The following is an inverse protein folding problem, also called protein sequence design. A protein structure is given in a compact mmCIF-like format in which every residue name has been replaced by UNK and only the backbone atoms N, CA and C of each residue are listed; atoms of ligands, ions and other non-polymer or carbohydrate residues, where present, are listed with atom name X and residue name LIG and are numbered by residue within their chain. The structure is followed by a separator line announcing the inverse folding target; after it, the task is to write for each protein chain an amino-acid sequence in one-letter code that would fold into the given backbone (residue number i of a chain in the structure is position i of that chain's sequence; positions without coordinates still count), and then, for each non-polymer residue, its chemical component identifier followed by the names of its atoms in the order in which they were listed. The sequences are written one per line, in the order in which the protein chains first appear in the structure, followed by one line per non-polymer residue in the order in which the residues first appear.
data_IF_628753259504
#
_entry.id   IF_628753259504
#
_cell.length_a   1.000
_cell.length_b   1.000
_cell.length_c   1.000
_cell.angle_alpha   90.00
_cell.angle_beta   90.00
_cell.angle_gamma   90.00
#
_symmetry.space_group_name_H-M   'P 1'
#
loop_
_entity.id
_entity.type
_entity.pdbx_description
1 polymer ?
#
# COMPACT_ATOMS: atom_id res chain seq x y z
N UNK A 1 16.19 21.08 15.29
CA UNK A 1 17.27 19.91 14.46
C UNK A 1 16.99 19.56 13.48
N UNK A 2 17.95 20.55 12.18
CA UNK A 2 17.80 19.92 10.71
C UNK A 2 18.40 18.46 10.44
N UNK A 3 17.45 17.78 10.12
CA UNK A 3 18.04 16.05 9.62
C UNK A 3 18.35 16.05 8.11
N UNK A 4 19.71 15.36 8.25
CA UNK A 4 20.52 15.28 6.81
C UNK A 4 18.78 14.67 6.26
N UNK A 5 19.15 14.59 4.58
CA UNK A 5 18.77 14.20 3.52
C UNK A 5 18.01 12.59 3.75
N UNK A 6 16.53 12.41 3.26
CA UNK A 6 16.07 10.77 3.90
C UNK A 6 16.13 10.35 5.08
N UNK A 7 17.02 11.15 5.76
CA UNK A 7 17.13 10.57 7.44
C UNK A 7 15.06 10.46 7.93
N UNK A 8 14.65 11.19 7.32
CA UNK A 8 12.98 11.45 7.76
C UNK A 8 12.04 10.17 7.30
N UNK A 9 12.78 9.81 6.01
CA UNK A 9 12.11 9.08 5.08
C UNK A 9 12.57 7.70 5.66
N UNK A 10 13.77 7.26 6.34
CA UNK A 10 14.70 5.92 6.81
C UNK A 10 13.60 5.91 7.97
N UNK A 11 13.39 6.91 8.83
CA UNK A 11 12.41 6.70 10.27
C UNK A 11 10.99 6.57 10.16
N UNK A 12 10.46 7.14 9.18
CA UNK A 12 9.26 6.71 8.59
C UNK A 12 9.05 5.48 8.09
N UNK A 13 10.07 4.70 7.49
CA UNK A 13 9.77 3.50 7.04
C UNK A 13 10.11 2.45 8.06
N UNK A 14 11.20 2.54 8.74
CA UNK A 14 11.14 2.06 10.35
C UNK A 14 9.64 2.01 11.52
N UNK A 15 9.37 3.06 11.26
CA UNK A 15 7.93 3.29 11.47
C UNK A 15 6.83 2.66 11.09
N UNK A 16 6.97 2.35 10.06
CA UNK A 16 6.12 1.92 9.26
C UNK A 16 6.22 -0.24 9.38
N UNK A 17 7.61 0.07 9.37
CA UNK A 17 7.53 -1.72 9.48
C UNK A 17 7.58 -1.99 10.60
N UNK A 18 7.52 -0.92 12.03
CA UNK A 18 7.72 -1.58 13.03
C UNK A 18 6.27 -2.13 13.75
N UNK A 19 5.50 -0.92 13.32
CA UNK A 19 4.13 -0.58 13.77
C UNK A 19 4.00 0.10 14.88
N UNK A 20 5.31 0.64 15.46
CA UNK A 20 5.86 0.92 16.78
C UNK A 20 4.38 1.93 17.70
N UNK A 21 3.99 3.04 16.66
CA UNK A 21 2.99 4.22 17.05
C UNK A 21 1.69 3.65 16.87
N UNK A 22 1.29 2.23 16.25
CA UNK A 22 -0.03 1.84 16.41
C UNK A 22 -0.61 2.28 17.98
N UNK A 23 -1.99 2.46 17.84
CA UNK A 23 -2.85 2.62 18.98
C UNK A 23 -2.66 1.79 20.03
N UNK A 24 -2.68 0.16 19.81
CA UNK A 24 -2.16 -0.40 21.11
C UNK A 24 -1.08 -0.15 21.54
N UNK A 25 -0.23 0.39 21.04
CA UNK A 25 1.30 0.53 21.61
C UNK A 25 1.37 2.05 22.39
N UNK A 26 0.64 3.12 21.75
CA UNK A 26 1.25 4.39 22.50
C UNK A 26 -0.54 5.37 22.79
N UNK A 27 -1.66 4.62 22.33
CA UNK A 27 -2.70 4.92 22.76
C UNK A 27 -3.46 5.34 21.44
N UNK A 28 -4.53 5.73 21.48
CA UNK A 28 -5.44 6.65 20.32
C UNK A 28 -5.51 7.88 20.75
N UNK A 29 -4.83 8.24 19.37
CA UNK A 29 -4.37 10.23 19.32
C UNK A 29 -5.23 11.14 19.86
N UNK A 30 -6.50 10.22 19.13
CA UNK A 30 -7.62 11.53 18.71
C UNK A 30 -8.19 11.28 20.32
N UNK A 31 -8.43 10.20 21.04
CA UNK A 31 -9.11 9.85 22.18
C UNK A 31 -8.60 11.02 23.21
N UNK A 32 -7.41 10.40 23.10
CA UNK A 32 -6.39 11.34 24.12
C UNK A 32 -6.12 12.66 24.18
N UNK A 33 -5.93 13.20 22.74
CA UNK A 33 -6.25 14.71 22.57
C UNK A 33 -7.82 15.46 23.06
N UNK A 34 -8.52 14.90 22.68
CA UNK A 34 -10.21 15.05 23.33
C UNK A 34 -9.85 14.96 24.67
N UNK A 35 -9.77 14.18 25.72
CA UNK A 35 -9.42 14.04 27.23
C UNK A 35 -8.83 15.17 27.60
N UNK A 36 -8.32 15.51 27.19
CA UNK A 36 -6.66 16.63 27.44
C UNK A 36 -7.41 17.79 27.29
N UNK A 37 -8.49 18.14 26.16
CA UNK A 37 -9.28 19.21 26.33
C UNK A 37 -9.94 19.40 27.34
N UNK A 38 -10.42 18.43 27.39
CA UNK A 38 -11.88 18.28 28.55
C UNK A 38 -11.49 18.57 30.10
N UNK A 39 -10.36 18.46 30.46
CA UNK A 39 -9.41 18.55 31.47
C UNK A 39 -9.23 19.95 31.78
N UNK A 40 -9.54 20.80 31.10
CA UNK A 40 -9.30 22.38 31.22
C UNK A 40 -7.93 22.87 31.26
N UNK A 41 -6.89 22.09 30.81
CA UNK A 41 -5.82 22.63 30.83
C UNK A 41 -5.41 23.56 29.71
N UNK A 42 -4.54 24.46 30.12
CA UNK A 42 -4.25 25.10 29.42
C UNK A 42 -3.40 24.29 28.25
N UNK A 43 -3.93 24.62 26.59
CA UNK A 43 -3.58 23.94 25.51
C UNK A 43 -2.07 24.38 25.01
N UNK A 44 -1.28 23.83 25.82
CA UNK A 44 0.48 23.72 25.22
C UNK A 44 1.12 22.28 25.05
N UNK A 45 1.87 22.27 24.14
CA UNK A 45 2.69 21.24 24.02
C UNK A 45 3.45 20.59 25.22
N UNK A 46 3.50 20.92 26.45
CA UNK A 46 4.33 20.71 27.49
C UNK A 46 2.94 20.28 28.56
N UNK A 47 2.18 20.99 28.33
CA UNK A 47 1.03 20.71 28.71
C UNK A 47 0.05 19.02 28.42
N UNK A 48 0.15 19.02 27.27
CA UNK A 48 0.11 17.95 26.32
C UNK A 48 0.99 16.53 27.12
N UNK A 49 2.16 17.10 26.83
CA UNK A 49 3.32 15.99 27.06
C UNK A 49 3.00 15.24 28.43
N UNK A 50 3.01 16.44 29.45
CA UNK A 50 2.80 16.06 30.89
C UNK A 50 1.57 14.84 31.01
N UNK A 51 0.32 15.61 30.05
CA UNK A 51 -0.80 14.33 30.03
C UNK A 51 -0.59 13.25 29.89
N UNK A 52 -0.37 13.13 28.92
CA UNK A 52 0.05 12.21 28.06
C UNK A 52 1.13 10.85 28.70
N UNK A 53 2.51 11.34 29.50
CA UNK A 53 3.18 10.71 30.48
C UNK A 53 2.33 9.91 31.97
N UNK A 54 1.02 11.07 32.02
CA UNK A 54 0.65 10.56 33.24
C UNK A 54 -0.68 9.88 33.09
N UNK A 55 -1.09 9.73 31.72
CA UNK A 55 -2.15 8.86 31.13
C UNK A 55 -1.98 7.50 30.59
N UNK A 56 -0.69 7.92 30.05
CA UNK A 56 -0.23 6.28 29.03
C UNK A 56 1.03 5.99 29.48
N UNK A 57 1.93 6.66 29.81
CA UNK A 57 3.11 6.22 30.76
C UNK A 57 4.23 6.95 29.73
N UNK A 58 5.30 7.38 30.28
CA UNK A 58 6.48 8.01 30.03
C UNK A 58 6.93 7.03 28.83
N UNK A 59 7.28 5.56 29.37
CA UNK A 59 8.24 4.86 28.40
C UNK A 59 7.36 4.05 27.50
N UNK A 60 6.25 4.75 26.83
CA UNK A 60 5.24 4.28 25.71
C UNK A 60 6.43 4.88 24.65
N UNK A 61 6.79 6.25 24.28
CA UNK A 61 7.84 7.31 23.60
C UNK A 61 8.85 6.28 23.39
N UNK A 62 9.57 6.10 24.48
CA UNK A 62 11.01 5.30 24.46
C UNK A 62 10.39 3.97 23.93
N UNK A 63 9.69 2.70 24.46
CA UNK A 63 9.50 1.95 23.96
C UNK A 63 9.39 1.89 22.41
N UNK A 64 8.64 3.02 21.92
CA UNK A 64 8.05 2.99 20.23
C UNK A 64 9.07 2.75 19.64
N UNK A 65 10.02 4.12 20.04
CA UNK A 65 11.28 4.95 19.37
C UNK A 65 12.57 3.59 19.70
N UNK A 66 12.43 2.33 20.32
CA UNK A 66 13.63 1.46 20.50
C UNK A 66 12.93 0.26 19.28
N UNK A 67 11.66 0.31 19.13
CA UNK A 67 11.02 -0.83 18.09
C UNK A 67 11.39 -0.11 16.87
N UNK A 68 11.28 1.52 16.22
CA UNK A 68 11.53 2.01 15.13
C UNK A 68 12.62 1.79 15.07
N UNK A 69 13.79 1.69 16.04
CA UNK A 69 15.47 1.76 16.02
C UNK A 69 15.93 0.01 15.72
N UNK A 70 15.08 -0.50 16.39
CA UNK A 70 15.53 -2.07 15.99
C UNK A 70 15.57 -2.43 14.40
N UNK A 71 14.31 -1.80 13.70
CA UNK A 71 14.32 -2.17 12.48
C UNK A 71 15.10 -1.12 11.31
N UNK A 72 15.23 0.16 11.94
CA UNK A 72 16.87 0.78 11.31
C UNK A 72 17.89 0.29 11.42
N UNK A 73 18.41 -0.64 12.38
CA UNK A 73 19.33 -1.23 12.22
C UNK A 73 19.50 -2.35 11.18
N UNK A 74 18.36 -3.30 11.11
CA UNK A 74 17.98 -4.24 10.17
C UNK A 74 17.65 -3.88 8.69
N UNK A 75 17.22 -2.76 8.95
CA UNK A 75 17.77 -1.84 7.71
C UNK A 75 19.03 -1.55 6.77
N UNK A 76 19.37 -1.11 8.29
CA UNK A 76 20.91 -0.79 7.47
C UNK A 76 21.85 -2.03 7.53
N UNK A 77 21.92 -3.49 7.84
CA UNK A 77 22.63 -4.23 7.49
C UNK A 77 22.27 -4.90 5.89
N UNK A 78 20.78 -4.53 5.72
CA UNK A 78 20.40 -5.10 4.69
C UNK A 78 20.57 -3.99 3.25
N UNK A 79 20.96 -2.64 3.50
CA UNK A 79 21.74 -1.89 2.66
C UNK A 79 22.98 -2.73 2.60
N UNK A 80 23.62 -2.62 3.53
CA UNK A 80 24.89 -3.11 3.42
C UNK A 80 25.37 -4.56 2.51
N UNK A 81 24.43 -5.15 2.78
CA UNK A 81 24.21 -6.43 1.74
C UNK A 81 23.86 -6.24 0.08
N UNK A 82 23.08 -5.64 0.05
CA UNK A 82 22.48 -4.56 -0.97
C UNK A 82 23.32 -4.41 -2.20
N UNK A 83 23.57 -5.23 -3.41
CA UNK A 83 24.48 -5.02 -4.30
C UNK A 83 23.70 -4.19 -5.68
N UNK A 84 24.62 -3.61 -6.55
CA UNK A 84 24.19 -3.65 -8.11
C UNK A 84 23.41 -4.51 -8.93
N UNK A 85 23.79 -5.90 -8.51
CA UNK A 85 23.27 -6.64 -9.50
C UNK A 85 21.95 -6.87 -8.89
N UNK A 86 21.75 -7.16 -7.59
CA UNK A 86 20.21 -7.18 -7.17
C UNK A 86 19.00 -5.86 -7.24
N UNK A 87 19.35 -4.68 -7.29
CA UNK A 87 18.99 -3.52 -7.90
C UNK A 87 18.69 -3.91 -9.56
N UNK A 88 19.54 -3.96 -9.75
CA UNK A 88 19.59 -4.67 -11.73
C UNK A 88 18.50 -5.85 -11.98
N UNK A 89 18.58 -7.23 -11.24
CA UNK A 89 17.92 -7.47 -11.50
C UNK A 89 16.47 -7.48 -11.12
N UNK A 90 15.67 -7.01 -9.69
CA UNK A 90 14.85 -6.08 -9.32
C UNK A 90 14.31 -5.51 -10.27
N UNK A 91 15.23 -4.70 -11.22
CA UNK A 91 14.70 -3.97 -11.76
C UNK A 91 13.84 -4.98 -13.60
N UNK A 92 14.63 -5.69 -13.66
CA UNK A 92 14.41 -6.44 -14.89
C UNK A 92 13.24 -7.26 -14.61
N UNK A 93 13.27 -7.81 -13.29
CA UNK A 93 12.15 -8.44 -13.02
C UNK A 93 10.88 -7.29 -13.03
N UNK A 94 10.52 -6.29 -12.95
CA UNK A 94 9.61 -5.41 -12.71
C UNK A 94 9.69 -5.01 -14.06
N UNK A 95 10.57 -4.83 -15.32
CA UNK A 95 10.07 -4.00 -16.52
C UNK A 95 10.10 -5.08 -17.51
N UNK A 96 10.36 -6.19 -17.03
CA UNK A 96 10.48 -6.97 -18.44
C UNK A 96 9.19 -8.41 -17.69
N UNK A 97 9.64 -8.96 -16.88
CA UNK A 97 8.94 -10.15 -15.99
C UNK A 97 7.18 -10.12 -15.56
N UNK A 98 7.58 -8.61 -14.87
CA UNK A 98 5.83 -8.50 -14.30
C UNK A 98 4.99 -8.07 -15.56
N UNK A 99 5.70 -7.05 -16.41
CA UNK A 99 4.97 -6.15 -17.15
C UNK A 99 4.92 -7.17 -18.28
N UNK A 100 5.02 -8.09 -18.25
CA UNK A 100 5.26 -9.50 -19.79
C UNK A 100 3.67 -10.03 -19.69
N UNK A 101 4.38 -10.71 -17.80
CA UNK A 101 2.97 -11.60 -17.00
C UNK A 101 1.82 -10.82 -17.12
N UNK A 102 1.78 -9.59 -17.06
CA UNK A 102 0.79 -9.10 -16.77
C UNK A 102 0.00 -8.05 -18.02
N UNK A 103 0.75 -7.84 -18.62
CA UNK A 103 -0.07 -7.68 -20.33
C UNK A 103 -0.68 -8.78 -20.92
N UNK A 104 0.25 -9.83 -20.95
CA UNK A 104 0.19 -11.47 -21.17
C UNK A 104 -1.64 -11.80 -20.61
N UNK A 105 -1.37 -11.62 -19.30
CA UNK A 105 -2.60 -11.58 -18.31
C UNK A 105 -3.90 -11.11 -18.95
N UNK A 106 -3.88 -10.24 -19.28
CA UNK A 106 -4.97 -9.67 -19.59
C UNK A 106 -5.41 -9.80 -21.19
N UNK A 107 -4.40 -10.22 -22.03
CA UNK A 107 -4.45 -10.57 -23.54
C UNK A 107 -5.49 -11.92 -23.20
N UNK A 108 -4.66 -13.00 -22.55
CA UNK A 108 -5.40 -14.42 -22.36
C UNK A 108 -6.90 -14.20 -21.50
N UNK A 109 -7.16 -13.09 -21.04
CA UNK A 109 -8.44 -12.85 -20.52
C UNK A 109 -9.60 -12.30 -21.47
N UNK A 110 -8.94 -11.29 -22.03
CA UNK A 110 -9.71 -10.64 -23.08
C UNK A 110 -10.16 -11.34 -24.24
N UNK A 111 -9.13 -12.88 -24.42
CA UNK A 111 -9.46 -13.68 -25.30
C UNK A 111 -10.72 -14.23 -25.23
N UNK A 112 -10.12 -14.94 -23.97
CA UNK A 112 -11.74 -15.90 -23.50
C UNK A 112 -12.89 -15.61 -23.37
N UNK A 113 -12.66 -14.15 -23.38
CA UNK A 113 -14.21 -13.55 -23.30
C UNK A 113 -15.18 -12.49 -24.26
N UNK A 114 -13.90 -12.92 -25.15
CA UNK A 114 -14.48 -12.19 -26.76
C UNK A 114 -14.63 -13.41 -27.54
N UNK A 115 -15.94 -13.74 -28.26
CA UNK A 115 -16.49 -14.67 -29.19
C UNK A 115 -15.76 -14.28 -30.67
N UNK A 116 -15.18 -13.24 -30.90
CA UNK A 116 -14.69 -12.87 -32.70
C UNK A 116 -13.37 -12.19 -32.82
N UNK A 117 -12.38 -12.37 -31.81
CA UNK A 117 -11.61 -11.63 -31.99
C UNK A 117 -10.97 -10.62 -31.84
N UNK A 118 -12.58 -9.55 -31.63
CA UNK A 118 -12.47 -8.12 -31.83
C UNK A 118 -12.19 -7.77 -30.33
N UNK A 119 -11.15 -7.57 -29.60
CA UNK A 119 -10.31 -7.36 -28.52
C UNK A 119 -9.02 -6.60 -28.68
N UNK A 120 -8.59 -5.58 -27.32
CA UNK A 120 -7.44 -5.04 -27.51
C UNK A 120 -7.25 -4.35 -26.17
N UNK A 121 -5.76 -4.22 -25.71
CA UNK A 121 -5.10 -3.28 -24.82
C UNK A 121 -6.21 -2.45 -24.35
N UNK A 122 -5.80 -1.81 -23.49
CA UNK A 122 -5.46 0.00 -23.56
C UNK A 122 -4.49 0.42 -23.89
N UNK A 123 -4.62 1.82 -24.22
CA UNK A 123 -3.66 2.43 -24.67
C UNK A 123 -3.01 3.08 -23.09
N UNK A 124 -1.84 4.12 -22.77
CA UNK A 124 -1.64 4.53 -21.87
C UNK A 124 -2.90 5.65 -21.05
N UNK A 125 -3.29 6.10 -22.14
CA UNK A 125 -4.36 7.08 -21.83
C UNK A 125 -5.18 6.74 -21.32
N UNK A 126 -5.88 5.67 -21.78
CA UNK A 126 -7.01 4.83 -21.61
C UNK A 126 -7.05 3.90 -19.74
N UNK A 127 -5.18 3.33 -19.78
CA UNK A 127 -5.35 3.16 -18.55
C UNK A 127 -5.27 3.87 -17.16
N UNK A 128 -4.95 4.94 -17.76
CA UNK A 128 -4.91 6.01 -16.54
C UNK A 128 -5.81 6.47 -16.19
N UNK A 129 -7.45 6.11 -17.10
CA UNK A 129 -8.88 5.91 -16.66
C UNK A 129 -9.16 4.71 -15.89
N UNK A 130 -8.50 3.71 -15.77
CA UNK A 130 -8.85 2.50 -15.11
C UNK A 130 -9.33 1.31 -16.16
N UNK A 131 -9.11 1.72 -17.59
CA UNK A 131 -9.15 0.46 -18.43
C UNK A 131 -8.43 -0.04 -18.77
N UNK A 132 -8.40 -1.49 -19.09
CA UNK A 132 -7.49 -2.32 -19.05
C UNK A 132 -7.23 -3.10 -20.60
N UNK A 133 -8.59 -3.21 -21.08
CA UNK A 133 -8.65 -3.30 -22.41
C UNK A 133 -10.36 -2.99 -23.22
N UNK A 134 -10.13 -3.31 -24.44
CA UNK A 134 -11.48 -3.45 -25.15
C UNK A 134 -12.11 -4.79 -25.42
N UNK A 135 -13.36 -5.09 -25.71
CA UNK A 135 -14.37 -6.36 -26.30
C UNK A 135 -15.38 -5.45 -27.51
N UNK A 136 -14.54 -5.30 -28.85
CA UNK A 136 -15.23 -4.50 -29.58
C UNK A 136 -15.20 -2.92 -29.11
N UNK A 137 -15.83 -2.51 -28.99
CA UNK A 137 -16.28 -0.80 -28.62
C UNK A 137 -16.47 -0.65 -26.82
N UNK A 138 -16.47 -1.71 -26.39
CA UNK A 138 -16.61 -2.06 -24.97
C UNK A 138 -15.40 -1.90 -24.22
N UNK A 139 -15.34 -0.85 -23.65
CA UNK A 139 -14.27 -0.67 -22.72
C UNK A 139 -14.44 -1.23 -21.24
N UNK A 140 -13.40 -2.65 -20.86
CA UNK A 140 -13.64 -3.13 -19.87
C UNK A 140 -12.67 -2.98 -18.56
N UNK A 141 -12.68 -3.56 -17.47
CA UNK A 141 -11.31 -3.40 -16.46
C UNK A 141 -11.45 -4.78 -16.10
N UNK A 142 -10.89 -5.31 -15.78
CA UNK A 142 -9.85 -6.63 -15.78
C UNK A 142 -9.00 -6.70 -14.02
N UNK A 143 -10.07 -7.36 -13.50
CA UNK A 143 -9.46 -7.29 -11.62
C UNK A 143 -9.59 -8.94 -11.37
N UNK A 144 -8.62 -9.29 -9.92
CA UNK A 144 -8.62 -10.29 -9.52
C UNK A 144 -10.38 -10.59 -8.84
N UNK A 145 -10.59 -12.04 -8.48
CA UNK A 145 -11.86 -12.01 -8.24
C UNK A 145 -12.36 -11.52 -6.11
N UNK A 146 -10.93 -11.65 -5.54
CA UNK A 146 -10.77 -10.67 -4.18
C UNK A 146 -11.61 -9.61 -4.14
N UNK A 147 -11.12 -8.74 -5.75
CA UNK A 147 -11.58 -7.04 -5.96
C UNK A 147 -13.09 -7.13 -5.51
N UNK A 148 -14.03 -8.10 -5.37
CA UNK A 148 -15.18 -8.13 -5.26
C UNK A 148 -15.90 -7.30 -4.32
N UNK A 149 -14.96 -7.54 -3.17
CA UNK A 149 -14.79 -7.23 -2.09
C UNK A 149 -14.72 -5.59 -2.04
N UNK A 150 -13.96 -5.24 -2.72
CA UNK A 150 -13.51 -3.81 -2.45
C UNK A 150 -14.75 -2.84 -2.91
N UNK A 151 -15.34 -3.45 -4.35
CA UNK A 151 -16.25 -3.00 -5.10
C UNK A 151 -17.62 -2.66 -3.75
N UNK A 152 -17.78 -3.91 -3.33
CA UNK A 152 -18.99 -3.91 -2.41
C UNK A 152 -19.20 -2.93 -0.82
N UNK A 153 -17.78 -3.31 -0.80
CA UNK A 153 -17.43 -2.44 0.36
C UNK A 153 -17.69 -0.65 0.02
N UNK A 154 -18.10 -0.04 -1.12
CA UNK A 154 -17.97 0.81 -2.03
C UNK A 154 -16.95 1.97 -1.99
N UNK A 155 -15.78 1.34 -1.55
CA UNK A 155 -14.36 2.13 -1.35
C UNK A 155 -14.36 2.32 -2.69
N UNK A 156 -14.43 1.91 -3.92
CA UNK A 156 -14.31 2.45 -5.27
C UNK A 156 -15.31 1.95 -6.05
N UNK A 157 -15.66 2.77 -6.94
CA UNK A 157 -16.28 2.72 -8.17
C UNK A 157 -15.81 2.46 -9.48
N UNK A 158 -15.53 1.73 -10.33
CA UNK A 158 -15.55 1.26 -11.71
C UNK A 158 -16.76 1.48 -12.57
N UNK A 159 -16.40 2.67 -13.41
CA UNK A 159 -17.72 2.91 -14.37
C UNK A 159 -17.70 1.84 -15.58
N UNK A 160 -16.97 1.45 -15.38
CA UNK A 160 -16.58 0.03 -16.77
C UNK A 160 -17.18 -1.30 -16.26
N UNK A 161 -17.31 -2.42 -17.16
CA UNK A 161 -17.68 -3.77 -17.30
C UNK A 161 -16.36 -4.03 -16.44
N UNK A 162 -16.72 -4.89 -15.52
CA UNK A 162 -15.13 -5.41 -15.02
C UNK A 162 -15.45 -7.11 -15.10
N UNK A 163 -14.61 -7.51 -15.80
CA UNK A 163 -13.83 -8.87 -15.84
C UNK A 163 -13.23 -9.64 -14.81
N UNK A 164 -13.99 -10.25 -14.19
CA UNK A 164 -13.28 -10.88 -12.41
C UNK A 164 -12.68 -12.41 -13.12
N UNK A 165 -11.55 -12.34 -12.78
CA UNK A 165 -10.16 -13.35 -12.89
C UNK A 165 -10.08 -14.10 -11.97
N UNK A 166 -10.15 -15.38 -11.69
CA UNK A 166 -9.18 -16.23 -10.49
C UNK A 166 -8.32 -17.01 -11.38
N UNK A 167 -6.87 -17.25 -10.74
CA UNK A 167 -5.91 -18.06 -10.95
C UNK A 167 -6.17 -19.52 -10.42
N UNK A 168 -5.99 -20.40 -10.73
CA UNK A 168 -6.28 -21.65 -9.93
C UNK A 168 -4.72 -22.66 -10.46
N UNK A 169 -4.90 -23.73 -9.93
CA UNK A 169 -4.10 -25.23 -9.91
C UNK A 169 -4.35 -25.47 -11.34
N UNK A 170 -5.31 -25.47 -12.15
CA UNK A 170 -6.16 -25.83 -12.89
C UNK A 170 -5.95 -24.66 -14.33
N UNK A 171 -5.20 -23.71 -14.11
CA UNK A 171 -5.35 -22.54 -15.15
C UNK A 171 -6.25 -21.68 -14.45
N UNK A 172 -6.61 -20.54 -15.51
CA UNK A 172 -7.40 -18.84 -15.32
C UNK A 172 -8.73 -19.81 -15.42
N UNK A 173 -9.71 -18.82 -14.33
CA UNK A 173 -10.94 -18.93 -14.85
C UNK A 173 -11.76 -16.94 -14.52
N UNK A 174 -12.37 -17.16 -15.82
CA UNK A 174 -12.93 -15.62 -16.26
C UNK A 174 -14.40 -15.74 -15.82
N UNK A 175 -14.82 -15.05 -14.60
CA UNK A 175 -16.28 -14.71 -14.70
C UNK A 175 -16.83 -13.05 -14.61
#
# INVERSE_FOLDING_TARGET
MTLLPYVGSIINLGCSFSQATRPRNVGQMSDLIQLYRDSAAEPSVGGWEQFYDKKIGKSKITDASAKIWEYILRMKENLNALTEDDVYNWTKDLIIDKTFSGLQLQLDILEMVCDNDNYRLANSEEEAKGIDGFIGDEPVSIKPHTYKKTIQAGKESIPYRIIYYKQTKHGLVVT
#
